data_IF_645154335021
#
_entry.id   IF_645154335021
#
_cell.length_a   1.000
_cell.length_b   1.000
_cell.length_c   1.000
_cell.angle_alpha   90.00
_cell.angle_beta   90.00
_cell.angle_gamma   90.00
#
_symmetry.space_group_name_H-M   'P 1'
#
loop_
_entity.id
_entity.type
_entity.pdbx_description
1 polymer ?
#
# COMPACT_ATOMS: atom_id res chain seq x y z
N UNK A 1 -6.25 -19.64 7.01
CA UNK A 1 -7.16 -18.58 7.90
C UNK A 1 -8.40 -18.56 7.55
N UNK A 2 -9.73 -18.94 8.04
CA UNK A 2 -10.88 -19.17 7.50
C UNK A 2 -11.75 -17.95 7.56
N UNK A 3 -11.12 -16.94 7.62
CA UNK A 3 -11.98 -15.49 7.43
C UNK A 3 -12.31 -15.14 6.36
N UNK A 4 -12.79 -14.57 6.10
CA UNK A 4 -13.36 -13.47 4.48
C UNK A 4 -12.32 -12.63 4.79
N UNK A 5 -11.69 -12.33 5.14
CA UNK A 5 -10.21 -10.66 5.53
C UNK A 5 -9.25 -11.40 4.75
N UNK A 6 -8.53 -10.26 4.39
CA UNK A 6 -7.36 -10.36 3.87
C UNK A 6 -6.42 -9.34 4.88
N UNK A 7 -5.50 -10.30 5.21
CA UNK A 7 -4.78 -9.70 6.55
C UNK A 7 -3.02 -9.34 6.03
N UNK A 8 -2.88 -8.09 6.73
CA UNK A 8 -1.69 -7.14 6.37
C UNK A 8 -1.10 -6.63 7.54
N UNK A 9 0.50 -6.65 7.04
CA UNK A 9 1.41 -5.47 7.94
C UNK A 9 1.88 -4.68 7.27
N UNK A 10 1.99 -3.36 7.74
CA UNK A 10 2.84 -2.66 7.03
C UNK A 10 4.19 -1.74 8.21
N UNK A 11 5.35 -2.38 7.41
CA UNK A 11 6.64 -2.29 8.26
C UNK A 11 7.23 -1.03 7.80
N UNK A 12 7.27 0.06 8.55
CA UNK A 12 8.82 1.23 8.60
C UNK A 12 10.10 0.63 9.75
N UNK A 13 10.79 0.05 8.58
CA UNK A 13 12.02 -0.55 9.52
C UNK A 13 12.80 0.76 9.93
N UNK A 14 12.87 2.14 9.30
CA UNK A 14 13.97 3.22 9.60
C UNK A 14 12.74 3.69 10.77
N UNK A 15 12.02 3.31 11.50
CA UNK A 15 11.03 3.95 12.56
C UNK A 15 11.14 2.90 13.83
N UNK A 16 11.54 1.57 13.24
CA UNK A 16 11.17 0.35 14.16
C UNK A 16 9.68 0.29 14.47
N UNK A 17 8.89 0.58 13.81
CA UNK A 17 7.47 0.21 14.16
C UNK A 17 6.31 -0.05 13.28
N UNK A 18 5.36 -0.95 13.72
CA UNK A 18 4.80 -1.33 12.30
C UNK A 18 3.04 -1.56 12.70
N UNK A 19 2.20 -1.65 11.88
CA UNK A 19 0.88 -1.96 11.95
C UNK A 19 0.48 -3.01 11.23
N UNK A 20 -0.81 -3.51 12.03
CA UNK A 20 -1.36 -4.67 11.48
C UNK A 20 -2.88 -4.45 11.37
N UNK A 21 -3.53 -5.31 10.48
CA UNK A 21 -4.93 -4.62 10.27
C UNK A 21 -5.40 -6.05 9.21
N UNK A 22 -6.83 -6.21 9.08
CA UNK A 22 -7.21 -6.94 8.07
C UNK A 22 -8.37 -6.13 7.10
N UNK A 23 -8.72 -6.27 6.23
CA UNK A 23 -9.56 -5.81 5.61
C UNK A 23 -10.39 -6.69 4.55
N UNK A 24 -11.79 -6.71 3.99
CA UNK A 24 -12.35 -7.35 2.80
C UNK A 24 -11.94 -7.35 1.63
N UNK A 25 -11.76 -5.97 1.32
CA UNK A 25 -10.87 -5.59 -0.32
C UNK A 25 -9.70 -5.87 -0.54
N UNK A 26 -9.05 -6.01 -1.42
CA UNK A 26 -7.66 -5.62 -1.49
C UNK A 26 -7.20 -4.25 -1.50
N UNK A 27 -6.52 -3.61 -1.41
CA UNK A 27 -5.72 -2.11 -0.93
C UNK A 27 -6.26 -0.98 -2.56
N UNK A 28 -5.99 -2.21 -3.25
CA UNK A 28 -6.10 -2.00 -5.11
C UNK A 28 -7.60 -1.33 -5.67
N UNK A 29 -8.48 -2.20 -5.25
CA UNK A 29 -9.44 -2.39 -4.93
C UNK A 29 -10.72 -1.55 -4.88
N UNK A 30 -10.11 -1.33 -2.94
CA UNK A 30 -10.51 -0.60 -2.51
C UNK A 30 -10.59 0.66 -2.65
N UNK A 31 -11.66 1.34 -3.25
CA UNK A 31 -11.09 2.69 -3.96
C UNK A 31 -11.41 4.10 -3.13
N UNK A 32 -10.87 4.61 -2.37
CA UNK A 32 -10.73 5.99 -1.93
C UNK A 32 -11.84 7.37 -1.87
N UNK A 33 -13.20 7.25 -0.79
CA UNK A 33 -14.50 8.17 -1.05
C UNK A 33 -14.24 8.92 -0.29
N UNK A 34 -14.67 10.23 -1.10
CA UNK A 34 -14.97 11.72 0.39
C UNK A 34 -15.74 11.49 1.18
N UNK A 35 -15.61 11.30 2.46
CA UNK A 35 -16.22 10.96 3.38
C UNK A 35 -16.40 9.68 4.31
N UNK A 36 -15.26 8.07 3.62
CA UNK A 36 -15.72 7.37 3.82
C UNK A 36 -14.13 6.96 4.68
N UNK A 37 -13.81 6.76 6.18
CA UNK A 37 -12.76 7.04 6.94
C UNK A 37 -12.24 5.99 7.03
N UNK A 38 -12.70 4.47 6.18
CA UNK A 38 -12.45 3.51 6.62
C UNK A 38 -12.29 2.33 5.29
N UNK A 39 -11.31 1.58 5.11
CA UNK A 39 -11.48 0.61 4.12
C UNK A 39 -12.68 -0.40 4.37
N UNK A 40 -13.33 -1.19 3.44
CA UNK A 40 -14.18 -2.05 3.74
C UNK A 40 -13.77 -2.99 4.69
N UNK A 41 -14.58 -3.35 5.73
CA UNK A 41 -14.31 -4.33 6.88
C UNK A 41 -13.06 -4.24 8.07
N UNK A 42 -12.32 -2.82 7.68
CA UNK A 42 -11.55 -2.51 8.29
C UNK A 42 -11.74 -3.05 9.39
N UNK A 43 -10.65 -3.43 10.55
CA UNK A 43 -10.29 -3.88 11.36
C UNK A 43 -8.71 -4.03 11.88
N UNK A 44 -8.56 -2.93 12.60
CA UNK A 44 -7.00 -2.94 13.68
C UNK A 44 -6.56 -4.13 14.22
N UNK A 45 -5.36 -4.48 13.91
CA UNK A 45 -4.74 -5.51 15.09
C UNK A 45 -3.35 -4.63 15.71
N UNK A 46 -2.23 -4.91 15.55
CA UNK A 46 -1.13 -4.48 16.44
C UNK A 46 -1.25 -2.93 15.52
N UNK A 47 -0.86 -1.89 16.46
CA UNK A 47 -0.99 -0.35 16.08
C UNK A 47 0.57 0.47 16.70
N UNK A 48 1.27 -0.12 16.36
CA UNK A 48 2.36 0.44 17.09
C UNK A 48 3.19 2.10 16.48
N UNK A 49 3.25 2.30 15.52
CA UNK A 49 2.91 3.77 14.41
C UNK A 49 1.59 4.28 14.95
N UNK A 50 1.44 5.68 15.92
CA UNK A 50 0.16 6.50 16.33
C UNK A 50 -0.64 6.40 15.50
N UNK A 51 -2.15 5.54 15.63
CA UNK A 51 -2.67 4.74 14.94
C UNK A 51 -4.22 5.86 14.69
N UNK A 52 -3.83 7.16 14.68
CA UNK A 52 -5.05 8.52 14.57
C UNK A 52 -5.29 8.27 13.30
N UNK A 53 -6.69 8.34 13.01
CA UNK A 53 -7.26 8.11 11.23
C UNK A 53 -6.90 7.11 11.05
N UNK A 54 -6.40 6.04 11.57
CA UNK A 54 -6.07 4.97 10.55
C UNK A 54 -7.17 4.11 10.63
N UNK A 55 -7.58 4.24 8.93
CA UNK A 55 -8.16 3.48 8.40
C UNK A 55 -8.29 2.14 7.38
N UNK A 56 -7.01 2.03 7.60
CA UNK A 56 -6.94 0.60 6.62
C UNK A 56 -5.97 1.18 5.41
N UNK A 57 -5.25 0.43 4.53
CA UNK A 57 -5.03 0.72 2.91
C UNK A 57 -6.10 0.87 1.94
N UNK A 58 -6.17 1.75 1.49
CA UNK A 58 -7.50 2.27 0.12
C UNK A 58 -6.32 2.60 -1.28
N UNK A 59 -6.87 2.54 -2.45
CA UNK A 59 -6.57 3.34 -3.50
C UNK A 59 -6.52 4.65 -3.57
N UNK A 60 -5.83 5.68 -3.37
CA UNK A 60 -5.93 6.81 -3.28
C UNK A 60 -6.50 7.77 -4.45
N UNK A 61 -7.58 8.83 -4.19
CA UNK A 61 -8.12 9.27 -5.42
C UNK A 61 -8.17 10.63 -5.13
N UNK A 62 -8.09 11.48 -3.73
CA UNK A 62 -8.72 12.55 -3.02
C UNK A 62 -7.18 13.27 -2.91
N UNK A 63 -6.18 12.33 -2.30
CA UNK A 63 -4.77 13.00 -2.14
C UNK A 63 -3.51 12.62 -3.64
N UNK A 64 -3.73 12.76 -4.42
CA UNK A 64 -3.17 11.88 -5.61
C UNK A 64 -1.30 12.12 -5.37
N UNK A 65 -0.58 12.33 -4.41
CA UNK A 65 0.24 12.47 -4.25
C UNK A 65 1.08 11.21 -3.50
N UNK A 66 0.13 9.76 -3.26
CA UNK A 66 0.62 8.44 -2.89
C UNK A 66 -0.51 7.40 -3.92
N UNK A 67 0.30 6.69 -3.96
CA UNK A 67 -0.90 5.31 -4.68
C UNK A 67 -1.48 4.68 -3.66
N UNK A 68 -1.56 4.25 -2.63
CA UNK A 68 -2.29 4.21 -1.42
C UNK A 68 -2.02 4.68 -0.23
N UNK A 69 -3.35 5.30 0.42
CA UNK A 69 -3.54 6.17 1.70
C UNK A 69 -3.62 5.05 3.00
N UNK A 70 -3.64 5.52 4.15
CA UNK A 70 -3.91 4.76 5.21
C UNK A 70 -4.97 5.64 5.82
N UNK A 71 -5.26 7.02 5.69
CA UNK A 71 -6.57 7.59 5.69
C UNK A 71 -7.66 8.08 5.27
N UNK A 72 -8.42 7.00 4.71
CA UNK A 72 -8.97 7.59 3.65
C UNK A 72 -9.86 8.37 3.60
N UNK A 73 -10.83 9.44 2.73
CA UNK A 73 -11.83 9.69 2.52
C UNK A 73 -11.21 11.84 3.24
N UNK A 74 -9.66 11.35 3.92
CA UNK A 74 -9.67 12.82 3.75
C UNK A 74 -8.68 13.45 2.44
N UNK A 75 -8.19 14.66 3.14
CA UNK A 75 -6.83 15.49 2.06
C UNK A 75 -5.57 15.33 2.73
N UNK A 76 -5.60 14.35 3.84
CA UNK A 76 -4.32 14.25 4.32
C UNK A 76 -3.95 12.45 3.92
N UNK A 77 -2.63 12.63 3.87
CA UNK A 77 -2.23 10.94 3.67
C UNK A 77 -1.10 10.12 4.11
N UNK A 78 -1.17 9.42 4.93
CA UNK A 78 -0.22 9.12 5.93
C UNK A 78 -0.84 7.74 6.03
N UNK A 79 0.46 7.15 6.62
CA UNK A 79 0.79 5.53 6.39
C UNK A 79 1.16 5.16 5.18
N UNK A 80 1.51 5.84 4.04
CA UNK A 80 1.02 5.90 2.40
C UNK A 80 2.49 4.95 1.96
N UNK A 81 1.66 4.01 1.02
CA UNK A 81 2.45 3.42 -0.16
C UNK A 81 2.77 4.03 -1.11
N UNK A 82 4.18 3.81 -1.45
CA UNK A 82 4.58 4.41 -3.20
C UNK A 82 3.93 6.25 -3.45
N UNK A 83 5.01 6.86 -3.62
CA UNK A 83 5.34 8.29 -3.48
C UNK A 83 4.93 8.70 -5.41
N UNK A 84 3.85 9.47 -5.36
CA UNK A 84 3.62 9.84 -6.93
C UNK A 84 4.71 10.70 -7.40
N UNK A 85 5.45 10.87 -8.59
CA UNK A 85 6.46 11.68 -9.19
C UNK A 85 6.17 13.20 -9.13
N UNK A 86 4.29 13.57 -8.60
CA UNK A 86 4.38 15.01 -8.85
C UNK A 86 4.02 15.37 -7.31
N UNK A 87 4.10 14.42 -6.09
CA UNK A 87 4.11 15.01 -4.57
C UNK A 87 5.44 15.92 -4.76
N UNK A 88 4.59 17.01 -3.93
CA UNK A 88 5.81 18.16 -3.24
C UNK A 88 7.28 17.60 -2.99
N UNK A 89 8.03 18.83 -3.28
CA UNK A 89 9.53 18.50 -3.23
C UNK A 89 9.77 17.84 -1.64
N UNK A 90 9.12 18.21 -0.62
CA UNK A 90 9.26 17.66 0.43
C UNK A 90 9.54 16.55 1.24
N UNK A 91 8.33 15.75 0.29
CA UNK A 91 8.04 14.16 0.49
C UNK A 91 8.95 13.48 -0.68
N UNK A 92 9.74 14.05 -1.89
CA UNK A 92 10.69 13.34 -2.64
C UNK A 92 11.75 13.58 -2.26
N UNK A 93 12.00 14.44 -1.13
CA UNK A 93 13.70 14.60 -0.37
C UNK A 93 13.40 13.65 0.74
N UNK A 94 12.17 14.22 1.69
CA UNK A 94 12.41 13.17 2.57
C UNK A 94 11.79 12.00 3.24
N UNK A 95 10.53 11.78 1.73
CA UNK A 95 9.96 9.91 2.08
C UNK A 95 9.14 10.07 2.03
N UNK A 96 7.75 8.92 2.61
CA UNK A 96 6.42 8.74 2.67
C UNK A 96 6.23 8.96 3.83
N UNK A 97 4.96 9.64 4.42
CA UNK A 97 4.55 10.45 5.45
C UNK A 97 3.94 9.24 6.23
N UNK A 98 5.12 8.65 7.56
CA UNK A 98 4.46 7.39 7.68
C UNK A 98 3.10 7.17 8.96
N UNK A 99 3.27 8.60 9.97
CA UNK A 99 2.17 8.85 11.02
C UNK A 99 2.28 10.67 10.75
N UNK A 100 1.15 10.92 11.61
CA UNK A 100 1.29 12.02 12.54
C UNK A 100 1.68 12.12 13.82
N UNK A 101 2.59 12.71 14.65
CA UNK A 101 3.04 12.77 15.80
C UNK A 101 2.16 13.26 16.99
N UNK A 102 1.79 13.25 17.76
CA UNK A 102 0.79 13.61 18.97
C UNK A 102 1.75 14.33 19.93
N UNK A 103 2.93 14.50 19.64
CA UNK A 103 4.01 14.95 20.88
C UNK A 103 4.31 15.89 20.71
N UNK A 104 4.82 15.87 19.27
CA UNK A 104 5.04 17.35 18.36
C UNK A 104 4.62 17.65 17.22
N UNK A 105 2.99 16.90 16.80
CA UNK A 105 2.28 17.70 15.94
C UNK A 105 3.24 17.82 14.58
N UNK A 106 4.42 16.79 14.33
CA UNK A 106 5.00 16.71 13.30
C UNK A 106 4.31 15.58 12.42
N UNK A 107 4.81 16.01 11.06
CA UNK A 107 4.48 14.14 10.48
C UNK A 107 5.92 13.89 10.09
N UNK A 108 5.80 12.72 10.73
CA UNK A 108 6.88 11.68 10.79
C UNK A 108 6.90 10.99 9.01
N UNK A 109 7.64 11.62 8.29
CA UNK A 109 8.62 10.98 7.42
C UNK A 109 9.07 9.45 7.47
N UNK A 110 9.17 8.50 6.69
CA UNK A 110 10.24 7.24 6.34
C UNK A 110 10.56 7.05 5.15
N UNK A 111 11.87 6.42 4.59
CA UNK A 111 12.31 6.51 3.65
C UNK A 111 12.04 4.88 3.22
N UNK A 112 11.78 4.11 3.84
CA UNK A 112 10.97 2.72 3.87
C UNK A 112 10.07 2.08 4.10
N UNK A 113 9.33 1.54 3.26
CA UNK A 113 8.13 1.02 3.69
C UNK A 113 7.99 -0.18 2.94
N UNK A 114 7.20 -1.42 4.09
CA UNK A 114 7.60 -2.73 3.42
C UNK A 114 6.01 -2.86 4.12
N UNK A 115 4.82 -3.45 2.83
CA UNK A 115 3.94 -4.00 3.23
C UNK A 115 4.05 -5.45 3.07
N UNK A 116 3.51 -6.46 3.60
CA UNK A 116 3.28 -7.68 3.91
C UNK A 116 1.79 -8.21 3.68
N UNK A 117 1.42 -8.86 3.21
CA UNK A 117 0.01 -9.83 2.60
C UNK A 117 -0.43 -11.47 3.08
N UNK A 118 -1.03 -11.99 3.98
CA UNK A 118 -1.20 -13.07 4.26
C UNK A 118 -1.82 -13.73 2.89
N UNK A 119 -1.34 -14.78 2.61
CA UNK A 119 -1.99 -15.75 1.34
C UNK A 119 -2.46 -16.84 1.87
N UNK A 120 -3.89 -17.07 1.87
CA UNK A 120 -4.85 -17.92 2.41
C UNK A 120 -4.89 -19.46 2.05
N UNK A 121 -4.24 -19.55 0.66
CA UNK A 121 -3.72 -20.78 -0.28
C UNK A 121 -2.46 -20.85 -0.84
N UNK A 122 -1.29 -21.04 -0.14
CA UNK A 122 -0.01 -20.91 -1.28
C UNK A 122 -0.34 -22.46 -1.87
N UNK A 123 -0.66 -22.58 -3.07
CA UNK A 123 -0.72 -23.31 -4.03
C UNK A 123 0.85 -23.25 -5.32
N UNK A 124 1.88 -24.07 -5.19
CA UNK A 124 3.41 -23.82 -5.96
C UNK A 124 2.35 -23.70 -6.91
N UNK A 125 1.50 -24.65 -7.92
CA UNK A 125 1.13 -25.15 -9.51
C UNK A 125 0.67 -23.69 -9.62
N UNK A 126 -0.28 -22.85 -9.04
CA UNK A 126 -0.71 -21.44 -9.43
C UNK A 126 0.10 -20.30 -10.09
N UNK A 127 1.40 -20.81 -9.60
CA UNK A 127 2.38 -19.89 -9.78
C UNK A 127 3.46 -20.06 -11.40
N UNK A 128 3.15 -21.10 -11.81
CA UNK A 128 3.36 -21.42 -13.28
C UNK A 128 3.24 -20.76 -14.08
N UNK A 129 1.83 -20.22 -13.92
CA UNK A 129 0.92 -20.11 -15.21
C UNK A 129 1.47 -18.52 -14.72
N UNK A 130 1.43 -17.54 -13.75
CA UNK A 130 2.50 -16.49 -13.88
C UNK A 130 3.42 -16.21 -14.72
N UNK A 131 4.34 -17.33 -14.31
CA UNK A 131 5.51 -17.23 -14.84
C UNK A 131 5.63 -17.48 -16.21
N UNK A 132 4.47 -18.15 -16.84
CA UNK A 132 4.73 -18.57 -18.51
C UNK A 132 4.09 -17.42 -18.98
N UNK A 133 3.48 -16.27 -18.57
CA UNK A 133 2.80 -15.15 -18.73
C UNK A 133 3.88 -13.78 -19.12
N UNK A 134 4.97 -13.84 -17.98
CA UNK A 134 5.92 -13.20 -18.06
C UNK A 134 7.28 -13.26 -18.95
N UNK A 135 7.53 -14.64 -19.39
CA UNK A 135 8.72 -15.56 -20.15
C UNK A 135 7.66 -15.25 -21.66
N UNK A 136 6.50 -15.51 -21.68
CA UNK A 136 5.62 -15.23 -23.33
C UNK A 136 5.72 -13.67 -23.52
N UNK A 137 5.57 -12.92 -23.02
CA UNK A 137 5.66 -11.56 -22.84
C UNK A 137 7.01 -10.89 -23.83
N UNK A 138 8.21 -11.74 -22.22
CA UNK A 138 9.50 -10.79 -23.26
C UNK A 138 9.97 -11.82 -24.60
N UNK A 139 9.51 -13.14 -24.76
CA UNK A 139 9.54 -14.08 -26.03
C UNK A 139 8.73 -12.53 -27.25
N UNK A 140 7.95 -12.24 -27.14
CA UNK A 140 6.60 -11.74 -27.92
C UNK A 140 7.45 -10.74 -28.18
N UNK A 141 8.14 -9.42 -26.66
CA UNK A 141 8.72 -8.22 -27.42
C UNK A 141 10.07 -8.56 -27.94
N UNK A 142 10.78 -9.74 -27.89
CA UNK A 142 12.23 -9.57 -28.66
C UNK A 142 11.48 -10.29 -30.02
N UNK A 143 10.74 -11.21 -30.09
CA UNK A 143 10.49 -11.28 -31.55
C UNK A 143 10.28 -10.34 -32.59
N UNK A 144 9.43 -9.08 -32.38
CA UNK A 144 8.71 -8.02 -32.63
C UNK A 144 10.13 -7.09 -33.41
N UNK A 145 10.64 -7.27 -32.07
CA UNK A 145 12.29 -6.35 -32.22
C UNK A 145 12.90 -6.72 -33.47
N UNK A 146 13.05 -8.25 -33.54
CA UNK A 146 13.65 -8.89 -34.82
C UNK A 146 12.87 -8.62 -36.19
N UNK A 147 11.76 -8.22 -36.33
CA UNK A 147 10.68 -8.47 -37.55
C UNK A 147 10.93 -6.84 -37.69
N UNK A 148 11.45 -5.98 -37.19
CA UNK A 148 11.74 -4.85 -37.55
C UNK A 148 13.22 -4.06 -37.66
N UNK A 149 14.36 -5.45 -37.68
CA UNK A 149 15.50 -4.72 -38.17
C UNK A 149 15.67 -5.86 -39.26
#
# INVERSE_FOLDING_TARGET
MNDEFRHFIIDYPSLNLLNSWKQKKSPLQDIEQKGVKTAEGFEAGITEAPSRDWGGLVKTILCPDSFLDGIPGFEHWFYSIGIMCKASQHYLDGGLPAYFGKTNSEEVLTSKVRLWSAIKDYNIYLKCSCQQNLYITVLCTLFSLLIFL
#
